data_IF_714204493298
#
_entry.id   IF_714204493298
#
_cell.length_a   1.000
_cell.length_b   1.000
_cell.length_c   1.000
_cell.angle_alpha   90.00
_cell.angle_beta   90.00
_cell.angle_gamma   90.00
#
_symmetry.space_group_name_H-M   'P 1'
#
loop_
_entity.id
_entity.type
_entity.pdbx_description
1 polymer ?
#
# COMPACT_ATOMS: atom_id res chain seq x y z
N UNK A 1 6.65 -17.10 11.80
CA UNK A 1 5.50 -16.13 12.10
C UNK A 1 4.38 -16.05 10.96
N UNK A 2 3.29 -16.42 11.12
CA UNK A 2 2.36 -15.86 9.92
C UNK A 2 1.54 -14.86 10.34
N UNK A 3 1.85 -13.51 10.11
CA UNK A 3 0.96 -12.59 9.62
C UNK A 3 -0.26 -12.79 9.21
N UNK A 4 -1.16 -13.43 9.73
CA UNK A 4 -2.29 -14.31 9.06
C UNK A 4 -3.41 -13.11 9.52
N UNK A 5 -2.88 -11.68 8.48
CA UNK A 5 -4.18 -10.67 8.49
C UNK A 5 -5.48 -11.73 7.45
N UNK A 6 -6.36 -11.89 8.41
CA UNK A 6 -7.32 -12.79 7.94
C UNK A 6 -7.92 -12.24 6.75
N UNK A 7 -9.23 -12.97 5.97
CA UNK A 7 -9.68 -12.12 4.91
C UNK A 7 -10.69 -10.71 5.39
N UNK A 8 -9.65 -9.61 4.73
CA UNK A 8 -10.50 -8.26 4.69
C UNK A 8 -12.22 -8.08 3.93
N UNK A 9 -13.11 -8.18 4.50
CA UNK A 9 -14.51 -7.93 4.01
C UNK A 9 -14.64 -7.26 2.84
N UNK A 10 -14.95 -7.49 1.53
CA UNK A 10 -14.97 -6.88 0.05
C UNK A 10 -15.45 -5.23 0.04
N UNK A 11 -16.00 -5.05 1.44
CA UNK A 11 -16.66 -3.77 1.62
C UNK A 11 -15.15 -2.63 1.48
N UNK A 12 -15.59 -1.15 0.99
CA UNK A 12 -14.21 -0.35 1.05
C UNK A 12 -13.67 -0.11 2.26
N UNK A 13 -14.13 -0.34 3.32
CA UNK A 13 -13.48 -0.01 5.17
C UNK A 13 -12.72 -1.02 5.00
N UNK A 14 -13.24 -2.89 5.05
CA UNK A 14 -12.80 -3.81 4.64
C UNK A 14 -11.14 -3.60 4.22
N UNK A 15 -10.90 -3.51 2.74
CA UNK A 15 -9.80 -3.10 1.93
C UNK A 15 -8.89 -1.86 2.71
N UNK A 16 -9.56 -0.87 2.86
CA UNK A 16 -9.04 0.23 3.49
C UNK A 16 -8.03 -0.17 4.75
N UNK A 17 -9.01 -1.35 5.74
CA UNK A 17 -7.78 -1.52 6.73
C UNK A 17 -7.44 -2.83 6.24
N UNK A 18 -7.18 -3.30 5.32
CA UNK A 18 -5.87 -4.48 4.63
C UNK A 18 -4.70 -3.57 3.92
N UNK A 19 -5.66 -2.55 3.59
CA UNK A 19 -4.17 -1.38 3.00
C UNK A 19 -3.37 -0.90 3.60
N UNK A 20 -3.73 -0.48 4.93
CA UNK A 20 -3.21 0.62 6.08
C UNK A 20 -2.24 -0.86 6.91
N UNK A 21 -3.08 -2.25 7.00
CA UNK A 21 -1.68 -2.83 7.32
C UNK A 21 -0.73 -3.12 6.54
N UNK A 22 -0.77 -3.48 5.34
CA UNK A 22 0.40 -3.15 4.13
C UNK A 22 1.24 -2.00 3.95
N UNK A 23 0.72 -0.95 4.03
CA UNK A 23 1.30 0.68 3.79
C UNK A 23 2.02 0.44 5.54
N UNK A 24 1.65 -0.01 6.43
CA UNK A 24 3.20 -0.03 7.62
C UNK A 24 3.87 -0.99 7.56
N UNK A 25 3.86 -1.69 6.21
CA UNK A 25 5.25 -2.81 6.26
C UNK A 25 6.04 -2.01 5.15
N UNK A 26 5.80 -0.81 4.59
CA UNK A 26 6.23 0.00 3.41
C UNK A 26 7.04 1.50 4.41
N UNK A 27 6.10 1.36 5.13
CA UNK A 27 6.74 2.75 5.83
C UNK A 27 8.78 2.68 5.99
N UNK A 28 9.36 1.56 6.46
CA UNK A 28 10.72 1.37 6.55
C UNK A 28 11.39 2.16 5.45
N UNK A 29 10.36 1.44 3.95
CA UNK A 29 11.76 2.20 2.64
C UNK A 29 11.20 3.17 2.02
N UNK A 30 9.80 3.90 2.85
CA UNK A 30 9.73 5.68 2.98
C UNK A 30 11.11 6.14 3.46
N UNK A 31 11.25 5.86 4.99
CA UNK A 31 11.95 6.60 5.61
C UNK A 31 13.45 6.60 4.77
N UNK A 32 13.74 4.99 4.35
CA UNK A 32 14.79 5.45 3.31
C UNK A 32 15.15 6.54 2.58
N UNK A 33 14.32 6.42 1.49
CA UNK A 33 13.87 7.26 0.34
C UNK A 33 13.95 8.39 1.08
N UNK A 34 13.19 8.90 1.90
CA UNK A 34 13.22 10.20 2.04
C UNK A 34 14.20 11.04 2.94
N UNK A 35 15.28 10.10 3.20
CA UNK A 35 16.37 10.43 4.20
C UNK A 35 17.23 10.79 2.98
N UNK A 36 17.45 10.21 1.63
CA UNK A 36 17.75 10.46 0.22
C UNK A 36 17.65 11.14 -0.53
N UNK A 37 16.37 12.19 -0.54
CA UNK A 37 15.13 12.91 -1.14
C UNK A 37 14.08 13.38 -0.03
N UNK A 38 15.02 14.60 0.65
CA UNK A 38 14.43 15.64 1.70
C UNK A 38 13.65 16.68 0.74
N UNK A 39 13.89 16.83 -0.38
CA UNK A 39 12.97 17.50 -1.21
C UNK A 39 11.61 16.98 -1.22
N UNK A 40 11.39 15.68 -1.69
CA UNK A 40 10.15 14.69 -1.48
C UNK A 40 9.35 15.44 -0.84
N UNK A 41 7.87 14.72 -0.96
CA UNK A 41 6.78 14.86 0.14
C UNK A 41 7.15 14.67 1.22
N UNK A 42 6.62 15.09 2.48
CA UNK A 42 6.32 14.72 3.70
C UNK A 42 5.41 13.26 4.57
N UNK A 43 4.68 13.06 3.41
CA UNK A 43 3.76 12.24 3.72
C UNK A 43 3.42 11.35 2.50
N UNK A 44 3.71 9.89 2.33
CA UNK A 44 3.58 8.73 1.03
C UNK A 44 2.37 8.90 0.93
N UNK A 45 1.53 8.74 -0.20
CA UNK A 45 0.43 8.02 -0.52
C UNK A 45 0.04 6.80 -1.31
N UNK A 46 -0.38 5.60 -0.44
CA UNK A 46 -0.28 4.64 -1.62
C UNK A 46 -1.40 4.41 -2.76
N UNK A 47 -1.22 4.36 -3.66
CA UNK A 47 -2.21 4.34 -4.55
C UNK A 47 -2.39 3.58 -5.18
N UNK A 48 -3.36 2.16 -5.21
CA UNK A 48 -3.81 0.80 -5.89
C UNK A 48 -5.05 0.95 -6.15
N UNK A 49 -4.65 -0.17 -7.36
CA UNK A 49 -5.76 -0.54 -8.07
C UNK A 49 -6.41 -2.14 -7.79
N UNK A 50 -7.53 -2.41 -7.71
CA UNK A 50 -8.11 -3.62 -7.51
C UNK A 50 -9.02 -3.78 -8.58
N UNK A 51 -9.04 -4.91 -8.94
CA UNK A 51 -10.15 -5.77 -10.11
C UNK A 51 -10.84 -6.89 -9.63
N UNK A 52 -11.46 -7.72 -10.42
CA UNK A 52 -12.38 -8.64 -9.64
C UNK A 52 -11.64 -9.73 -9.45
N UNK A 53 -10.17 -9.87 -9.90
CA UNK A 53 -9.06 -10.90 -10.07
C UNK A 53 -7.85 -10.68 -8.62
N UNK A 54 -8.18 -9.30 -7.88
CA UNK A 54 -7.46 -8.87 -6.44
C UNK A 54 -6.63 -7.83 -7.44
N UNK A 55 -5.51 -7.51 -6.81
CA UNK A 55 -4.42 -6.50 -7.22
C UNK A 55 -4.18 -6.42 -8.45
N UNK A 56 -4.37 -5.88 -9.16
CA UNK A 56 -3.86 -4.99 -10.63
C UNK A 56 -2.44 -4.10 -10.12
N UNK A 57 -2.35 -3.25 -9.66
CA UNK A 57 -1.66 -2.19 -9.72
C UNK A 57 -1.05 -1.65 -8.12
N UNK A 58 0.03 -1.20 -7.82
CA UNK A 58 0.07 -0.32 -6.54
C UNK A 58 1.66 0.24 -6.36
N UNK A 59 1.10 1.66 -6.33
CA UNK A 59 2.04 2.31 -6.05
C UNK A 59 2.31 3.51 -5.37
N UNK A 60 3.37 3.83 -4.53
CA UNK A 60 3.63 5.25 -3.98
C UNK A 60 3.11 6.95 -5.21
N UNK A 61 2.93 7.52 -4.67
CA UNK A 61 2.34 8.72 -5.12
C UNK A 61 3.79 9.62 -4.63
N UNK A 62 4.18 10.33 -5.13
CA UNK A 62 4.91 11.29 -4.85
C UNK A 62 6.61 11.17 -4.91
N UNK A 63 6.67 9.83 -5.22
CA UNK A 63 7.89 9.39 -4.58
C UNK A 63 8.27 8.63 -5.98
N UNK A 64 9.49 8.89 -6.87
CA UNK A 64 10.13 8.30 -8.36
C UNK A 64 11.32 6.99 -7.63
N UNK A 65 11.64 5.78 -8.02
CA UNK A 65 12.35 5.13 -7.73
C UNK A 65 12.74 3.51 -8.05
N UNK A 66 13.07 3.01 -8.75
CA UNK A 66 13.05 1.47 -8.83
C UNK A 66 12.92 0.72 -7.70
N UNK A 67 14.00 1.07 -6.68
CA UNK A 67 14.20 0.53 -5.24
C UNK A 67 12.80 0.14 -4.42
N UNK A 68 12.34 2.01 -4.38
CA UNK A 68 10.76 2.22 -4.27
C UNK A 68 9.47 1.40 -4.33
N UNK A 69 9.59 1.25 -5.86
CA UNK A 69 8.55 0.59 -6.61
C UNK A 69 8.61 -1.24 -6.38
N UNK A 70 9.90 -1.68 -6.09
CA UNK A 70 10.34 -3.22 -5.29
C UNK A 70 9.43 -3.35 -3.90
N UNK A 71 9.64 -1.99 -3.31
CA UNK A 71 9.51 -2.66 -1.56
C UNK A 71 7.98 -2.37 -1.85
N UNK A 72 7.10 -1.55 -2.61
CA UNK A 72 5.71 -0.95 -3.02
C UNK A 72 5.35 -3.15 -3.28
N UNK A 73 5.74 -3.30 -4.37
CA UNK A 73 5.67 -4.69 -5.15
C UNK A 73 5.65 -5.90 -4.17
N UNK A 74 6.73 -5.97 -3.16
CA UNK A 74 7.15 -6.95 -2.30
C UNK A 74 5.86 -7.07 -0.96
N UNK A 75 6.03 -5.72 -0.19
CA UNK A 75 4.40 -5.81 0.54
C UNK A 75 2.81 -5.92 0.09
N UNK A 76 2.84 -6.16 -1.35
CA UNK A 76 1.34 -6.11 -1.86
C UNK A 76 1.89 -7.48 -2.35
N UNK A 77 2.51 -8.12 -2.65
CA UNK A 77 2.49 -9.62 -3.31
C UNK A 77 1.87 -10.35 -2.78
N UNK A 78 2.47 -10.35 -1.09
CA UNK A 78 1.79 -11.21 -0.18
C UNK A 78 -0.02 -10.79 0.44
N UNK A 79 -0.17 -9.70 0.15
CA UNK A 79 -1.68 -9.27 0.41
C UNK A 79 -2.68 -9.64 -0.42
N UNK A 80 -3.92 -10.83 0.07
CA UNK A 80 -5.00 -11.21 -0.27
C UNK A 80 -5.99 -10.16 0.04
N UNK A 81 -6.87 -9.62 -1.20
CA UNK A 81 -7.80 -8.88 -1.54
C UNK A 81 -8.83 -9.42 -0.88
N UNK A 82 -9.76 -9.50 -0.86
CA UNK A 82 -11.57 -9.95 -1.42
C UNK A 82 -11.85 -9.13 -2.11
N UNK A 83 -12.17 -9.58 -3.31
CA UNK A 83 -12.16 -8.59 -4.70
C UNK A 83 -13.36 -7.78 -4.50
N UNK A 84 -13.42 -6.16 -4.76
CA UNK A 84 -14.52 -5.44 -4.81
C UNK A 84 -15.97 -6.13 -5.69
N UNK A 85 -17.35 -5.41 -5.31
CA UNK A 85 -18.52 -5.37 -5.49
C UNK A 85 -18.44 -4.65 -6.93
N UNK A 86 -17.65 -4.14 -7.32
CA UNK A 86 -17.32 -3.51 -8.62
C UNK A 86 -16.13 -4.02 -9.14
N UNK A 87 -16.58 -3.52 -11.25
CA UNK A 87 -15.57 -3.96 -12.15
C UNK A 87 -13.86 -3.56 -11.52
N UNK A 88 -13.75 -2.56 -10.91
CA UNK A 88 -12.61 -1.79 -10.90
C UNK A 88 -12.94 -0.50 -9.47
N UNK A 89 -12.01 -0.58 -8.55
CA UNK A 89 -11.66 -0.03 -7.75
C UNK A 89 -9.84 0.71 -7.48
N UNK A 90 -10.10 2.22 -7.83
CA UNK A 90 -8.95 2.86 -7.21
C UNK A 90 -9.00 3.41 -5.99
N UNK A 91 -7.64 2.94 -4.97
CA UNK A 91 -7.88 3.99 -3.54
C UNK A 91 -6.67 4.35 -3.41
N UNK A 92 -7.06 5.73 -2.57
CA UNK A 92 -5.39 6.76 -2.41
C UNK A 92 -5.43 6.54 -0.71
N UNK A 93 -4.30 5.56 -0.25
CA UNK A 93 -4.17 5.37 1.35
C UNK A 93 -3.17 6.31 1.84
N UNK A 94 -3.45 6.87 2.47
CA UNK A 94 -2.53 7.81 3.25
C UNK A 94 -1.73 6.77 3.94
N UNK A 95 -0.35 7.00 3.77
CA UNK A 95 0.62 5.51 4.62
C UNK A 95 0.72 6.72 6.14
N UNK A 96 0.10 5.87 7.38
CA UNK A 96 0.31 6.56 8.56
C UNK A 96 1.78 6.42 9.10
N UNK A 97 3.05 7.32 8.91
CA UNK A 97 4.19 6.56 9.70
C UNK A 97 3.89 6.58 11.05
N UNK A 98 5.10 5.86 11.90
CA UNK A 98 4.72 5.62 13.22
C UNK A 98 5.42 7.24 13.37
N UNK A 99 4.91 7.72 14.43
CA UNK A 99 5.56 8.95 15.08
C UNK A 99 6.81 8.56 15.50
N UNK A 100 7.95 9.37 15.32
CA UNK A 100 9.07 8.60 16.05
C UNK A 100 9.21 9.13 18.23
#
# INVERSE_FOLDING_TARGET
>A
SANRTGPFPASPIGITLALQARAAEIAPCWHDWKDAHPEGPNQPILAVALGQQGLMDARLSGADGEEFDACVKRAMTDATFDPPDVEFLTLMVPILLPNE
#
